data_IF_916100831176
#
_entry.id   IF_916100831176
#
_cell.length_a   1.000
_cell.length_b   1.000
_cell.length_c   1.000
_cell.angle_alpha   90.00
_cell.angle_beta   90.00
_cell.angle_gamma   90.00
#
_symmetry.space_group_name_H-M   'P 1'
#
loop_
_entity.id
_entity.type
_entity.pdbx_description
1 polymer ?
#
# COMPACT_ATOMS: atom_id res chain seq x y z
N UNK A 1 9.53 14.81 -19.37
CA UNK A 1 9.95 13.51 -19.91
C UNK A 1 8.42 12.70 -19.34
N UNK A 2 7.55 12.31 -20.37
CA UNK A 2 5.87 11.47 -20.11
C UNK A 2 6.85 9.86 -20.02
N UNK A 3 6.40 9.06 -18.70
CA UNK A 3 6.16 7.34 -18.65
C UNK A 3 5.77 6.78 -20.04
N UNK A 4 6.40 5.92 -20.58
CA UNK A 4 5.72 4.90 -21.59
C UNK A 4 4.70 3.84 -20.70
N UNK A 5 3.65 4.03 -20.90
CA UNK A 5 2.66 2.82 -20.25
C UNK A 5 2.15 2.22 -21.18
N UNK A 6 2.65 0.52 -20.47
CA UNK A 6 2.34 -0.92 -21.18
C UNK A 6 1.78 -1.37 -20.40
N UNK A 7 0.31 -2.30 -20.86
CA UNK A 7 -0.40 -2.82 -20.48
C UNK A 7 -0.30 -4.62 -21.11
N UNK A 8 -0.38 -5.36 -19.43
CA UNK A 8 -0.24 -6.84 -20.19
C UNK A 8 1.10 -7.49 -19.67
N UNK A 9 0.99 -8.99 -19.47
CA UNK A 9 2.66 -9.48 -18.64
C UNK A 9 3.23 -9.59 -19.71
N UNK A 10 3.42 -9.64 -20.96
CA UNK A 10 4.16 -9.44 -22.06
C UNK A 10 5.15 -8.24 -22.09
N UNK A 11 4.87 -7.36 -21.16
CA UNK A 11 5.86 -6.54 -21.60
C UNK A 11 6.52 -6.11 -19.63
N UNK A 12 6.45 -7.45 -18.63
CA UNK A 12 7.28 -7.31 -17.56
C UNK A 12 8.82 -7.39 -18.04
N UNK A 13 9.13 -8.35 -19.05
CA UNK A 13 10.32 -8.31 -19.67
C UNK A 13 11.30 -7.30 -19.55
N UNK A 14 10.70 -6.03 -19.88
CA UNK A 14 10.87 -5.15 -20.30
C UNK A 14 11.61 -3.96 -18.72
N UNK A 15 11.34 -4.84 -17.50
CA UNK A 15 12.02 -4.73 -16.45
C UNK A 15 12.68 -5.73 -15.46
N UNK A 16 13.19 -6.63 -16.20
CA UNK A 16 13.81 -7.86 -15.83
C UNK A 16 15.60 -6.70 -15.35
N UNK A 17 15.98 -5.86 -16.12
CA UNK A 17 17.03 -5.39 -15.61
C UNK A 17 16.96 -4.19 -14.65
N UNK A 18 15.81 -3.44 -14.65
CA UNK A 18 15.14 -2.81 -13.59
C UNK A 18 16.18 -2.66 -12.22
N UNK A 19 17.18 -2.08 -11.73
CA UNK A 19 17.27 -2.03 -10.28
C UNK A 19 16.59 -1.66 -9.56
N UNK A 20 15.55 -0.37 -9.75
CA UNK A 20 14.74 -0.06 -8.69
C UNK A 20 13.50 -0.20 -9.65
N UNK A 21 12.20 -0.70 -8.94
CA UNK A 21 10.97 -1.15 -9.41
C UNK A 21 10.20 -0.18 -8.57
N UNK A 22 9.28 0.53 -8.17
CA UNK A 22 8.02 0.80 -7.57
C UNK A 22 6.68 0.29 -7.89
N UNK A 23 6.45 -0.35 -7.12
CA UNK A 23 4.59 -1.08 -7.23
C UNK A 23 3.44 -0.28 -6.43
N UNK A 24 2.24 -0.43 -7.18
CA UNK A 24 1.56 0.15 -6.48
C UNK A 24 -0.03 -1.37 -6.71
N UNK A 25 -0.78 -1.44 -6.23
CA UNK A 25 -2.38 -2.14 -6.48
C UNK A 25 -3.51 -1.34 -6.53
N UNK A 26 -4.19 -1.77 -7.38
CA UNK A 26 -6.06 -1.65 -7.07
C UNK A 26 -6.56 -2.81 -6.92
N UNK A 27 -7.28 -2.52 -6.14
CA UNK A 27 -8.42 -3.78 -5.86
C UNK A 27 -9.83 -4.01 -5.86
N UNK A 28 -10.60 -4.77 -5.85
CA UNK A 28 -12.08 -4.40 -5.81
C UNK A 28 -12.58 -4.29 -4.17
N UNK A 29 -11.72 -4.63 -3.06
CA UNK A 29 -12.29 -4.54 -1.99
C UNK A 29 -11.04 -3.97 -0.94
N UNK A 30 -11.60 -3.55 -0.04
CA UNK A 30 -10.39 -3.16 1.02
C UNK A 30 -9.26 -4.43 1.60
N UNK A 31 -10.29 -5.46 1.69
CA UNK A 31 -9.86 -6.76 2.47
C UNK A 31 -9.29 -7.74 1.20
N UNK A 32 -7.88 -8.53 1.63
CA UNK A 32 -7.78 -9.96 0.60
C UNK A 32 -9.03 -10.93 0.57
N UNK A 33 -9.35 -11.43 1.75
CA UNK A 33 -9.99 -11.86 2.21
C UNK A 33 -11.49 -12.06 1.52
N UNK A 34 -12.03 -10.95 1.41
CA UNK A 34 -13.42 -9.93 0.45
C UNK A 34 -12.72 -10.21 -0.52
N UNK A 35 -11.96 -9.93 -1.45
CA UNK A 35 -12.46 -9.15 -2.81
C UNK A 35 -11.10 -10.11 -3.49
N UNK A 36 -10.53 -9.24 -4.81
CA UNK A 36 -9.71 -9.81 -6.10
C UNK A 36 -8.51 -8.94 -6.00
N UNK A 37 -7.48 -9.11 -6.16
CA UNK A 37 -6.59 -7.40 -6.71
C UNK A 37 -6.86 -7.73 -8.02
N UNK A 38 -7.00 -6.31 -8.76
CA UNK A 38 -7.15 -5.87 -10.08
C UNK A 38 -5.97 -5.64 -10.97
N UNK A 39 -5.35 -4.48 -10.18
CA UNK A 39 -4.14 -4.28 -11.27
C UNK A 39 -3.10 -3.90 -10.41
N UNK A 40 -1.95 -4.55 -11.23
CA UNK A 40 -0.76 -4.31 -10.79
C UNK A 40 0.05 -3.84 -11.05
N UNK A 41 0.81 -2.20 -10.69
CA UNK A 41 1.40 -1.32 -11.49
C UNK A 41 3.12 -1.31 -11.14
N UNK A 42 3.59 -1.66 -12.22
CA UNK A 42 5.54 -1.49 -11.92
C UNK A 42 6.11 -0.30 -12.52
N UNK A 43 6.73 0.50 -11.62
CA UNK A 43 7.49 1.44 -12.71
C UNK A 43 8.71 1.69 -12.11
N UNK A 44 9.22 1.84 -13.64
CA UNK A 44 10.85 2.10 -13.39
C UNK A 44 11.28 3.52 -14.32
N UNK A 45 11.86 4.58 -13.10
CA UNK A 45 12.21 5.53 -13.17
C UNK A 45 13.60 5.88 -14.73
N UNK A 46 14.70 5.14 -14.37
CA UNK A 46 15.49 4.91 -15.01
C UNK A 46 15.86 4.86 -16.78
N UNK A 47 13.82 3.86 -17.15
CA UNK A 47 13.59 3.55 -18.24
C UNK A 47 12.43 4.31 -18.53
N UNK A 48 12.04 5.01 -17.50
CA UNK A 48 10.73 5.76 -17.57
C UNK A 48 9.62 4.69 -18.80
N UNK A 49 9.65 3.54 -17.56
CA UNK A 49 8.23 2.72 -18.29
C UNK A 49 7.61 2.41 -17.18
N UNK A 50 6.06 2.04 -17.04
CA UNK A 50 5.36 1.26 -16.36
C UNK A 50 4.58 0.46 -17.13
N UNK A 51 4.27 -0.53 -16.31
CA UNK A 51 3.76 -2.00 -16.47
C UNK A 51 2.78 -2.04 -15.88
N UNK A 52 1.29 -1.78 -16.65
CA UNK A 52 0.10 -2.67 -15.49
C UNK A 52 -0.09 -3.75 -16.49
N UNK A 53 -0.63 -4.49 -15.12
CA UNK A 53 -0.83 -5.99 -15.07
C UNK A 53 -2.33 -6.21 -14.52
N UNK A 54 -3.38 -6.64 -15.31
CA UNK A 54 -4.63 -6.92 -15.15
C UNK A 54 -4.97 -8.07 -14.58
N UNK A 55 -5.15 -8.51 -13.39
CA UNK A 55 -4.73 -9.66 -12.96
C UNK A 55 -6.05 -10.87 -13.11
N UNK A 56 -7.41 -10.01 -13.54
CA UNK A 56 -8.36 -10.71 -14.53
C UNK A 56 -7.93 -11.45 -15.69
N UNK A 57 -7.01 -11.35 -16.02
CA UNK A 57 -6.48 -11.28 -17.63
C UNK A 57 -5.47 -12.46 -17.43
N UNK A 58 -4.50 -12.29 -15.76
CA UNK A 58 -3.64 -13.52 -15.64
C UNK A 58 -3.89 -14.94 -15.01
N UNK A 59 -3.28 -15.82 -15.28
CA UNK A 59 -3.10 -17.41 -14.54
C UNK A 59 -2.19 -17.66 -13.89
N UNK A 60 -1.95 -19.40 -13.39
CA UNK A 60 -0.91 -19.39 -12.46
C UNK A 60 0.26 -19.42 -13.30
N UNK A 61 0.59 -19.49 -14.16
CA UNK A 61 1.44 -19.20 -15.16
C UNK A 61 2.57 -17.56 -14.81
N UNK A 62 1.86 -16.89 -15.36
CA UNK A 62 1.87 -15.31 -14.89
C UNK A 62 2.30 -15.06 -13.32
N UNK A 63 1.47 -15.58 -12.37
CA UNK A 63 2.04 -15.74 -11.09
C UNK A 63 3.42 -16.10 -10.98
N UNK A 64 3.95 -17.48 -10.88
CA UNK A 64 5.18 -17.62 -10.83
C UNK A 64 6.21 -17.47 -11.66
N UNK A 65 5.88 -16.24 -12.94
CA UNK A 65 6.74 -14.97 -13.24
C UNK A 65 6.53 -14.11 -11.98
N UNK A 66 5.56 -13.42 -11.73
CA UNK A 66 5.66 -12.51 -10.94
C UNK A 66 6.44 -12.90 -9.65
N UNK A 67 5.91 -14.23 -9.09
CA UNK A 67 7.11 -14.90 -7.92
C UNK A 67 8.40 -14.53 -7.99
N UNK A 68 8.96 -15.15 -9.41
CA UNK A 68 10.09 -15.44 -9.17
C UNK A 68 11.04 -13.41 -9.88
N UNK A 69 10.30 -12.70 -10.36
CA UNK A 69 10.37 -11.39 -10.48
C UNK A 69 10.64 -10.12 -9.23
N UNK A 70 9.07 -10.69 -8.24
CA UNK A 70 9.47 -10.05 -6.68
C UNK A 70 10.79 -10.83 -5.81
N UNK A 71 11.26 -12.00 -5.75
CA UNK A 71 11.97 -12.59 -5.54
C UNK A 71 13.28 -12.00 -5.67
N UNK A 72 13.79 -11.52 -6.44
CA UNK A 72 15.04 -10.55 -6.86
C UNK A 72 15.78 -9.74 -6.02
N UNK A 73 16.55 -10.36 -5.02
CA UNK A 73 17.39 -9.44 -4.45
C UNK A 73 18.25 -8.26 -4.03
N UNK A 74 18.59 -7.86 -5.21
CA UNK A 74 19.16 -6.79 -5.80
C UNK A 74 18.49 -6.19 -6.10
N UNK A 75 16.96 -6.08 -6.57
CA UNK A 75 16.47 -4.93 -6.83
C UNK A 75 15.67 -4.19 -5.66
N UNK A 76 15.61 -3.19 -5.53
CA UNK A 76 15.11 -2.05 -4.51
C UNK A 76 13.76 -1.95 -5.02
N UNK A 77 12.63 -2.05 -4.24
CA UNK A 77 11.17 -1.74 -3.73
C UNK A 77 10.95 -0.61 -3.48
N UNK A 78 9.81 -0.19 -3.94
CA UNK A 78 8.91 1.12 -3.21
C UNK A 78 7.54 0.57 -3.38
N UNK A 79 6.98 1.42 -2.66
CA UNK A 79 5.66 1.47 -2.62
C UNK A 79 5.63 2.27 -1.66
N UNK A 80 3.84 2.99 -1.60
CA UNK A 80 3.36 3.95 -0.62
C UNK A 80 2.10 3.04 -0.19
N UNK A 81 2.24 2.98 1.37
CA UNK A 81 1.40 2.41 2.32
C UNK A 81 1.59 0.67 2.24
N UNK A 82 3.08 0.12 1.64
CA UNK A 82 3.12 -0.64 1.45
C UNK A 82 2.90 -2.33 1.92
N UNK A 83 2.09 -2.05 3.29
CA UNK A 83 1.71 -3.25 4.31
C UNK A 83 -0.05 -3.50 2.97
N UNK A 84 -0.29 -2.59 2.47
CA UNK A 84 -2.10 -2.88 1.81
C UNK A 84 -1.51 -4.13 0.77
N UNK A 85 -0.37 -3.42 -0.42
CA UNK A 85 0.02 -3.68 -1.69
C UNK A 85 0.81 -5.01 -1.12
N UNK A 86 1.56 -5.58 -0.80
CA UNK A 86 2.39 -6.39 -0.13
C UNK A 86 0.97 -7.68 0.39
N UNK A 87 0.47 -7.27 1.34
CA UNK A 87 -1.09 -8.26 1.58
C UNK A 87 -1.31 -8.75 0.61
N UNK A 88 -2.02 -7.82 -0.32
CA UNK A 88 -2.44 -8.47 -1.93
C UNK A 88 -2.12 -9.06 -2.43
N UNK A 89 -0.36 -8.96 -2.49
CA UNK A 89 0.33 -9.67 -3.27
C UNK A 89 0.37 -11.12 -2.72
N UNK A 90 0.45 -11.41 -1.58
CA UNK A 90 0.97 -12.29 -0.76
C UNK A 90 -0.62 -13.57 -0.82
N UNK A 91 -1.53 -12.47 -1.51
CA UNK A 91 -2.72 -13.85 -1.99
C UNK A 91 -2.16 -14.83 -2.76
N UNK A 92 -1.33 -14.46 -4.00
CA UNK A 92 -0.81 -15.24 -5.15
C UNK A 92 0.41 -15.22 -4.83
N UNK A 93 0.87 -15.72 -3.30
CA UNK A 93 2.56 -15.97 -3.05
C UNK A 93 2.82 -15.37 -3.69
N UNK A 94 3.25 -13.90 -3.87
CA UNK A 94 3.80 -12.94 -4.59
C UNK A 94 4.69 -12.10 -3.28
N UNK A 95 6.14 -12.53 -3.21
CA UNK A 95 6.42 -12.05 -1.96
C UNK A 95 7.80 -10.97 -2.56
N UNK A 96 7.71 -9.13 -2.19
CA UNK A 96 8.41 -8.63 -2.64
C UNK A 96 9.42 -8.87 -1.51
N UNK A 97 11.58 -9.26 -2.45
CA UNK A 97 12.37 -8.82 -1.36
C UNK A 97 12.59 -8.49 -0.52
N UNK A 98 12.40 -8.41 0.87
CA UNK A 98 12.86 -7.11 1.86
C UNK A 98 14.25 -6.60 1.95
N UNK A 99 15.36 -7.09 1.30
CA UNK A 99 16.57 -6.48 1.45
C UNK A 99 16.48 -5.29 1.01
N UNK A 100 15.91 -4.82 -0.02
CA UNK A 100 15.72 -3.59 -0.31
C UNK A 100 14.43 -2.73 -0.57
N UNK A 101 13.18 -3.48 0.42
CA UNK A 101 11.88 -3.14 0.50
C UNK A 101 11.99 -1.42 1.01
N UNK A 102 11.30 -0.48 0.11
CA UNK A 102 11.24 0.95 1.20
C UNK A 102 9.42 1.04 1.16
N UNK A 103 9.19 2.33 1.82
CA UNK A 103 7.92 2.28 1.47
C UNK A 103 8.11 3.88 2.16
N UNK A 104 7.29 4.80 0.96
CA UNK A 104 7.45 6.47 1.33
C UNK A 104 6.50 7.12 2.00
N UNK A 105 5.18 5.99 2.90
CA UNK A 105 4.54 6.56 4.22
C UNK A 105 5.45 6.47 5.03
N UNK A 106 6.41 5.32 5.34
CA UNK A 106 7.39 5.08 5.99
C UNK A 106 8.08 6.40 6.31
N UNK A 107 8.83 6.47 5.31
CA UNK A 107 9.90 7.61 5.12
C UNK A 107 8.90 9.04 5.16
N UNK A 108 8.04 9.39 4.69
CA UNK A 108 7.32 10.53 5.44
C UNK A 108 7.13 10.52 6.36
N UNK A 109 6.87 9.65 7.47
CA UNK A 109 6.53 9.64 8.63
C UNK A 109 8.00 10.01 9.38
N UNK A 110 8.84 8.92 9.54
CA UNK A 110 10.46 9.04 9.90
C UNK A 110 10.95 10.40 9.55
N UNK A 111 10.53 11.38 8.25
CA UNK A 111 10.86 12.65 8.12
C UNK A 111 10.27 13.82 8.65
N UNK A 112 9.25 13.71 9.51
CA UNK A 112 8.48 13.89 10.11
C UNK A 112 8.31 14.21 11.29
N UNK A 113 9.27 13.43 11.94
CA UNK A 113 9.12 12.79 13.38
C UNK A 113 8.63 14.16 14.41
N UNK A 114 7.80 14.15 15.10
CA UNK A 114 7.69 14.74 16.56
C UNK A 114 6.81 16.32 15.48
N UNK A 115 6.32 15.93 14.53
CA UNK A 115 5.57 17.09 14.00
C UNK A 115 3.82 16.81 13.87
N UNK A 116 3.40 17.19 14.51
CA UNK A 116 1.78 16.88 14.64
C UNK A 116 1.11 17.80 13.96
N UNK A 117 0.17 17.62 12.80
CA UNK A 117 -0.99 17.59 11.87
C UNK A 117 -0.32 17.55 10.80
N UNK A 118 0.79 16.53 10.52
CA UNK A 118 0.82 16.52 8.83
C UNK A 118 0.50 14.92 8.47
N UNK A 119 0.00 15.26 7.31
CA UNK A 119 -0.85 13.82 5.93
C UNK A 119 0.55 13.16 6.09
N UNK A 120 0.22 11.62 5.67
CA UNK A 120 0.96 11.00 4.80
C UNK A 120 0.72 10.19 3.55
N UNK A 121 -0.62 10.36 3.44
CA UNK A 121 -1.27 10.26 2.47
C UNK A 121 -0.53 10.14 0.66
N UNK A 122 -0.35 9.61 -0.23
CA UNK A 122 0.31 9.78 -1.02
C UNK A 122 -0.05 11.00 -2.05
N UNK A 123 -1.12 11.83 -1.73
CA UNK A 123 -1.31 12.69 -2.62
C UNK A 123 -0.32 13.78 -1.35
N UNK A 124 -0.38 13.69 -0.04
CA UNK A 124 -0.08 14.93 0.40
C UNK A 124 1.29 14.81 0.75
N UNK A 125 2.19 13.22 0.45
CA UNK A 125 3.65 13.68 0.29
C UNK A 125 3.95 13.91 -1.45
N UNK A 126 3.35 13.72 -2.20
CA UNK A 126 4.20 14.09 -3.82
C UNK A 126 2.87 15.68 -3.76
N UNK A 127 2.47 16.67 -3.12
CA UNK A 127 1.90 17.60 -3.08
C UNK A 127 3.61 18.31 -2.34
N UNK A 128 3.77 17.75 -1.22
CA UNK A 128 5.01 18.46 -0.12
C UNK A 128 6.35 18.12 -0.87
N UNK A 129 6.72 17.67 -1.70
CA UNK A 129 7.87 17.15 -2.28
C UNK A 129 8.06 17.19 -3.70
N UNK A 130 7.11 17.37 -4.64
CA UNK A 130 6.95 17.40 -6.08
C UNK A 130 5.86 18.57 -6.40
N UNK A 131 5.07 19.07 -5.40
CA UNK A 131 4.58 20.63 -5.71
C UNK A 131 3.25 19.82 -6.97
N UNK A 132 2.87 18.94 -6.74
CA UNK A 132 2.23 17.99 -7.79
C UNK A 132 0.44 17.82 -7.18
N UNK A 133 -0.29 18.31 -7.50
CA UNK A 133 -1.89 17.66 -6.47
C UNK A 133 -2.45 16.55 -7.76
N UNK A 134 -2.60 15.70 -6.88
CA UNK A 134 -2.75 14.33 -7.27
C UNK A 134 -4.74 14.65 -7.37
N UNK A 135 -5.24 13.60 -8.40
CA UNK A 135 -6.68 13.78 -8.84
C UNK A 135 -7.00 12.35 -7.66
N UNK A 136 -7.73 12.32 -6.90
CA UNK A 136 -8.42 11.22 -5.92
C UNK A 136 -9.45 10.25 -6.52
N UNK A 137 -10.78 10.93 -7.37
CA UNK A 137 -11.56 10.79 -7.66
C UNK A 137 -11.48 9.29 -7.90
N UNK A 138 -10.79 8.60 -8.36
CA UNK A 138 -10.57 7.18 -8.76
C UNK A 138 -10.54 6.22 -7.75
N UNK A 139 -9.29 6.82 -6.87
CA UNK A 139 -9.56 6.27 -5.14
C UNK A 139 -10.62 4.99 -4.38
N UNK A 140 -11.95 5.27 -5.05
CA UNK A 140 -12.95 4.95 -4.70
C UNK A 140 -14.20 4.45 -5.52
N UNK A 141 -13.39 4.30 -6.68
CA UNK A 141 -14.16 3.89 -7.94
C UNK A 141 -14.44 2.45 -8.13
N UNK A 142 -15.28 1.71 -8.78
CA UNK A 142 -15.11 0.26 -8.87
C UNK A 142 -14.63 -0.40 -9.69
N UNK A 143 -13.15 -0.97 -9.13
CA UNK A 143 -12.24 -1.80 -9.95
C UNK A 143 -13.05 -2.88 -10.41
N UNK A 144 -13.87 -3.78 -9.92
CA UNK A 144 -14.43 -4.82 -10.47
C UNK A 144 -14.91 -5.18 -11.84
N UNK A 145 -15.25 -3.77 -11.98
CA UNK A 145 -16.16 -3.85 -13.53
C UNK A 145 -15.28 -3.96 -14.70
N UNK A 146 -15.64 -3.11 -15.83
CA UNK A 146 -14.67 -2.89 -17.14
C UNK A 146 -13.97 -1.58 -17.07
N UNK A 147 -12.01 -1.92 -16.87
CA UNK A 147 -11.56 -0.75 -16.08
C UNK A 147 -11.99 0.23 -17.38
N UNK A 148 -12.17 1.61 -17.12
CA UNK A 148 -12.43 2.97 -17.85
C UNK A 148 -11.08 3.43 -18.31
N UNK A 149 -10.54 4.03 -19.01
CA UNK A 149 -9.60 5.34 -19.48
C UNK A 149 -9.37 6.07 -18.37
N UNK A 150 -9.80 6.60 -17.67
CA UNK A 150 -9.48 7.45 -16.36
C UNK A 150 -9.05 6.78 -15.31
N UNK A 151 -10.09 5.25 -15.18
CA UNK A 151 -8.76 4.04 -13.94
C UNK A 151 -7.68 3.66 -14.93
N UNK A 152 -7.76 3.69 -16.08
CA UNK A 152 -6.33 3.22 -16.55
C UNK A 152 -4.78 3.95 -16.13
N UNK A 153 -5.78 5.26 -16.48
CA UNK A 153 -4.64 6.58 -16.37
C UNK A 153 -4.14 6.78 -14.95
N UNK A 154 -5.41 6.79 -14.04
CA UNK A 154 -5.01 7.14 -12.69
C UNK A 154 -4.02 6.10 -12.24
N UNK A 155 -4.52 4.44 -12.55
CA UNK A 155 -2.92 3.42 -11.78
C UNK A 155 -1.64 4.02 -12.33
N UNK A 156 -1.83 4.15 -13.29
CA UNK A 156 -0.26 4.33 -14.34
C UNK A 156 0.21 5.79 -13.45
N UNK A 157 -0.72 6.94 -12.84
CA UNK A 157 -0.44 7.93 -12.48
C UNK A 157 0.60 7.47 -11.18
N UNK A 158 -0.17 7.09 -9.91
CA UNK A 158 0.39 7.17 -9.14
C UNK A 158 1.84 6.30 -9.12
N UNK A 159 1.91 5.39 -9.82
CA UNK A 159 3.38 4.59 -9.52
C UNK A 159 4.35 5.70 -10.34
N UNK A 160 3.82 6.47 -11.15
CA UNK A 160 4.69 7.87 -11.91
C UNK A 160 5.54 8.52 -10.92
N UNK A 161 4.41 9.12 -10.08
CA UNK A 161 4.57 9.84 -8.95
C UNK A 161 5.60 9.20 -7.98
N UNK A 162 5.20 8.21 -7.71
CA UNK A 162 6.08 7.28 -6.69
C UNK A 162 7.39 7.09 -6.96
N UNK A 163 7.97 6.86 -8.71
CA UNK A 163 9.08 6.30 -9.60
C UNK A 163 9.81 8.48 -9.00
N UNK A 164 9.23 9.10 -8.71
CA UNK A 164 9.85 10.75 -8.68
C UNK A 164 10.24 10.92 -7.31
N UNK A 165 9.45 10.26 -6.50
CA UNK A 165 9.51 10.23 -4.66
C UNK A 165 11.10 10.12 -4.27
N UNK A 166 11.10 8.68 -4.87
CA UNK A 166 12.07 7.66 -4.74
C UNK A 166 13.29 8.37 -3.73
N UNK A 167 14.53 8.65 -5.28
CA UNK A 167 15.07 9.34 -4.72
C UNK A 167 15.34 10.76 -3.99
N UNK A 168 14.43 11.36 -3.57
CA UNK A 168 14.26 12.53 -2.63
C UNK A 168 14.14 12.34 -1.22
N UNK A 169 13.27 11.09 -1.40
CA UNK A 169 13.15 10.54 0.13
C UNK A 169 14.31 10.36 0.64
N UNK A 170 14.93 9.12 0.20
CA UNK A 170 16.32 8.62 -0.38
C UNK A 170 17.50 9.88 0.35
N UNK A 171 17.33 11.06 -0.19
CA UNK A 171 18.36 11.60 -0.20
C UNK A 171 18.59 12.57 1.27
N UNK A 172 17.02 12.61 1.58
CA UNK A 172 16.55 13.40 3.20
C UNK A 172 16.79 12.04 3.86
N UNK A 173 16.29 10.64 4.13
CA UNK A 173 16.59 10.00 4.96
C UNK A 173 18.09 9.97 5.50
N UNK A 174 18.93 10.02 4.26
CA UNK A 174 20.92 9.84 4.13
C UNK A 174 21.28 11.59 5.20
N UNK A 175 20.54 12.35 4.93
CA UNK A 175 20.84 14.08 5.42
C UNK A 175 20.40 13.97 6.47
N UNK A 176 19.16 13.30 7.09
CA UNK A 176 18.75 13.64 8.59
C UNK A 176 19.61 12.14 9.59
N UNK A 177 20.24 11.39 8.93
CA UNK A 177 20.47 10.05 9.61
C UNK A 177 19.45 8.92 9.81
N UNK A 178 18.22 9.17 8.80
CA UNK A 178 17.28 7.61 9.07
C UNK A 178 17.34 7.01 8.46
N UNK A 179 18.41 6.55 7.67
CA UNK A 179 18.42 5.82 6.74
C UNK A 179 18.36 4.21 7.45
N UNK A 180 19.28 4.07 8.46
CA UNK A 180 18.99 2.32 9.18
C UNK A 180 17.45 2.49 10.31
N UNK A 181 17.08 3.89 10.68
CA UNK A 181 15.82 3.38 11.24
C UNK A 181 14.78 2.87 9.75
N UNK A 182 14.68 3.73 8.87
CA UNK A 182 13.58 3.35 8.01
C UNK A 182 13.94 2.00 7.15
N UNK A 183 15.42 1.43 7.23
CA UNK A 183 15.59 0.45 7.08
C UNK A 183 14.92 -1.35 7.48
N UNK A 184 15.03 -0.95 9.18
CA UNK A 184 14.25 -1.45 10.24
C UNK A 184 12.70 -1.48 10.04
N UNK A 185 12.09 -0.10 10.18
CA UNK A 185 10.55 -0.12 9.65
C UNK A 185 10.22 -1.26 8.64
N UNK A 186 10.93 -0.54 7.54
CA UNK A 186 10.68 -1.33 6.41
C UNK A 186 10.95 -3.21 6.22
N UNK A 187 11.98 -3.29 6.79
CA UNK A 187 12.05 -4.83 7.02
C UNK A 187 10.74 -5.68 7.84
N UNK A 188 10.09 -4.81 8.36
CA UNK A 188 8.86 -5.45 9.29
C UNK A 188 7.66 -5.73 8.27
N UNK A 189 7.41 -4.78 7.01
CA UNK A 189 6.35 -4.45 6.60
C UNK A 189 5.46 -5.88 5.90
N UNK A 190 6.50 -7.06 5.48
CA UNK A 190 5.57 -8.22 5.58
C UNK A 190 5.08 -8.92 6.57
N UNK A 191 5.55 -8.85 7.81
CA UNK A 191 4.96 -9.42 8.98
C UNK A 191 3.90 -8.49 9.24
N UNK A 192 3.76 -7.14 8.87
CA UNK A 192 2.91 -6.65 9.44
C UNK A 192 1.49 -6.91 8.12
N UNK A 193 1.83 -6.64 6.95
CA UNK A 193 1.05 -6.84 5.89
C UNK A 193 0.62 -8.87 6.61
N UNK A 194 1.28 -9.32 6.56
CA UNK A 194 0.47 -11.23 7.43
C UNK A 194 -0.56 -10.74 7.94
N UNK A 195 0.19 -9.68 9.48
CA UNK A 195 -1.12 -10.36 10.42
C UNK A 195 -2.03 -9.43 10.27
N UNK A 196 -2.33 -8.42 9.31
CA UNK A 196 -3.05 -7.45 8.74
C UNK A 196 -4.16 -8.60 7.97
N UNK A 197 -3.75 -9.52 7.12
CA UNK A 197 -4.43 -10.39 6.51
C UNK A 197 -5.13 -11.34 7.43
N UNK A 198 -4.43 -12.45 8.38
CA UNK A 198 -4.84 -12.93 9.58
C UNK A 198 -6.03 -12.59 10.47
N UNK A 199 -5.71 -11.34 10.57
CA UNK A 199 -6.60 -10.31 11.97
C UNK A 199 -6.53 -11.01 12.67
N UNK A 200 -6.87 -10.56 13.85
CA UNK A 200 -6.82 -11.24 15.32
C UNK A 200 -8.37 -12.45 15.78
N UNK A 201 -8.07 -13.09 15.99
CA UNK A 201 -8.65 -14.69 16.64
C UNK A 201 -9.55 -13.84 17.36
N UNK A 202 -10.49 -13.73 17.03
CA UNK A 202 -11.94 -13.45 18.33
C UNK A 202 -13.04 -14.30 18.77
N UNK A 203 -13.00 -14.97 20.01
CA UNK A 203 -14.11 -15.39 20.28
C UNK A 203 -15.52 -14.60 20.17
N UNK A 204 -16.23 -15.23 19.17
CA UNK A 204 -17.65 -14.10 18.78
C UNK A 204 -18.35 -14.42 19.92
N UNK A 205 -18.45 -15.21 20.42
CA UNK A 205 -19.40 -15.52 21.81
C UNK A 205 -19.24 -15.22 23.07
N UNK A 206 -17.84 -14.97 22.98
CA UNK A 206 -17.54 -14.00 24.31
C UNK A 206 -17.51 -11.96 23.98
N UNK A 207 -17.22 -12.06 22.81
CA UNK A 207 -17.80 -10.70 21.93
C UNK A 207 -18.91 -10.21 22.56
N UNK A 208 -19.84 -11.16 21.80
CA UNK A 208 -21.54 -10.65 22.11
C UNK A 208 -21.92 -10.52 23.86
N UNK A 209 -21.15 -11.62 24.45
CA UNK A 209 -21.35 -11.31 25.97
C UNK A 209 -21.27 -10.35 26.20
N UNK A 210 -19.66 -9.66 26.15
CA UNK A 210 -19.09 -8.67 26.62
C UNK A 210 -19.92 -7.84 26.32
N UNK A 211 -20.74 -7.20 24.66
CA UNK A 211 -21.13 -6.32 24.47
C UNK A 211 -22.48 -6.08 24.95
N UNK A 212 -22.92 -7.51 25.43
CA UNK A 212 -24.51 -7.25 26.67
C UNK A 212 -24.13 -6.71 28.11
N UNK A 213 -23.19 -7.23 28.57
CA UNK A 213 -22.14 -6.81 30.06
C UNK A 213 -22.30 -5.00 29.63
N UNK A 214 -21.45 -4.48 28.70
CA UNK A 214 -21.33 -3.12 28.60
C UNK A 214 -22.67 -2.31 28.43
N UNK A 215 -23.63 -2.89 27.44
CA UNK A 215 -24.97 -2.39 27.46
C UNK A 215 -25.73 -2.42 28.99
N UNK A 216 -25.64 -3.31 29.82
CA UNK A 216 -26.07 -3.50 30.95
C UNK A 216 -26.00 -2.31 32.01
N UNK A 217 -24.34 -2.52 31.94
CA UNK A 217 -23.54 -1.59 32.78
C UNK A 217 -23.60 -0.01 32.88
N UNK A 218 -23.74 0.35 31.00
CA UNK A 218 -23.67 1.66 30.83
C UNK A 218 -25.54 2.16 31.30
N UNK A 219 -26.21 1.38 31.43
CA UNK A 219 -27.70 1.49 31.49
C UNK A 219 -28.43 1.49 33.05
N UNK A 220 -27.27 1.18 33.55
CA UNK A 220 -27.48 1.03 35.42
C UNK A 220 -26.34 2.43 35.61
N UNK A 221 -25.06 2.24 35.64
CA UNK A 221 -24.67 3.69 35.63
C UNK A 221 -25.37 5.46 35.47
N UNK A 222 -25.69 4.80 34.00
CA UNK A 222 -26.84 6.15 33.67
C UNK A 222 -27.42 6.49 34.46
N UNK A 223 -28.49 5.45 34.67
CA UNK A 223 -29.76 5.32 36.06
C UNK A 223 -28.64 6.01 37.83
N UNK A 224 -27.85 5.59 38.15
CA UNK A 224 -27.24 6.07 39.25
C UNK A 224 -26.79 7.38 39.07
N UNK A 225 -26.33 7.94 37.93
CA UNK A 225 -25.98 9.62 37.05
C UNK A 225 -27.37 10.18 37.56
N UNK A 226 -28.40 9.69 36.98
CA UNK A 226 -29.58 11.17 36.86
C UNK A 226 -29.62 11.02 38.41
N UNK A 227 -29.56 10.06 39.37
CA UNK A 227 -30.39 9.81 40.88
C UNK A 227 -29.44 10.99 41.58
N UNK A 228 -27.97 10.97 41.13
CA UNK A 228 -26.97 11.58 41.90
C UNK A 228 -27.31 13.26 41.76
N UNK A 229 -28.14 13.47 40.42
CA UNK A 229 -28.06 14.95 40.19
C UNK A 229 -29.08 15.54 40.30
N UNK A 230 -30.40 14.60 40.88
CA UNK A 230 -31.60 14.74 41.00
C UNK A 230 -31.76 15.21 42.96
N UNK A 231 -30.48 14.38 43.83
CA UNK A 231 -30.03 14.63 45.20
C UNK A 231 -30.15 15.84 45.26
#
# INVERSE_FOLDING_TARGET
MSYQVLFGMEHLSKLDTAVSVCFDTETCQLQPEMGKLRLLQLGCKTRKIIVVIDFFQTDESDWDCLRRFFSNGERHWLAHNAVFDIAWLQEYGIHPNTRFLGCSMLASRLLSNGKTGRKHGLADVVDRYLGIELDKEQQKSNWAGTLTKEQKTYAAKDVEVLCELDLILKDELCQYNLMEAFKLECKALPAMAQMWRTGLPWNKENLAQRKLDYEHDIKELSKEFIRELDS
#
